data_IF_172485459484
#
_entry.id   IF_172485459484
#
_cell.length_a   1.000
_cell.length_b   1.000
_cell.length_c   1.000
_cell.angle_alpha   90.00
_cell.angle_beta   90.00
_cell.angle_gamma   90.00
#
_symmetry.space_group_name_H-M   'P 1'
#
loop_
_entity.id
_entity.type
_entity.pdbx_description
1 polymer ?
#
# COMPACT_ATOMS: atom_id res chain seq x y z
N UNK A 1 33.37 7.66 -7.36
CA UNK A 1 31.97 9.00 -7.98
C UNK A 1 32.41 9.55 -9.42
N UNK A 2 31.44 9.42 -9.98
CA UNK A 2 31.45 9.77 -11.61
C UNK A 2 30.41 11.13 -12.03
N UNK A 3 30.91 12.05 -11.13
CA UNK A 3 30.16 13.51 -11.65
C UNK A 3 29.87 13.91 -12.45
N UNK A 4 29.07 13.64 -13.96
CA UNK A 4 28.87 14.07 -14.99
C UNK A 4 27.95 15.31 -14.92
N UNK A 5 28.04 16.60 -15.24
CA UNK A 5 27.45 17.62 -15.51
C UNK A 5 27.05 17.77 -16.98
N UNK A 6 25.68 17.59 -16.69
CA UNK A 6 24.94 18.02 -18.54
C UNK A 6 24.30 19.21 -17.94
N UNK A 7 24.79 20.09 -18.81
CA UNK A 7 24.03 21.39 -18.49
C UNK A 7 23.02 21.46 -20.51
N UNK A 8 21.78 21.55 -20.04
CA UNK A 8 20.74 21.56 -21.16
C UNK A 8 20.47 23.27 -20.84
N UNK A 9 20.56 23.88 -21.73
CA UNK A 9 19.78 25.21 -22.19
C UNK A 9 18.63 24.95 -22.90
N UNK A 10 17.61 25.48 -22.56
CA UNK A 10 16.95 25.91 -23.25
C UNK A 10 16.03 26.95 -23.56
N UNK A 11 16.24 27.96 -24.33
CA UNK A 11 15.93 28.70 -24.88
C UNK A 11 14.32 29.13 -25.58
N UNK A 12 13.06 29.57 -24.52
CA UNK A 12 11.81 29.72 -25.14
C UNK A 12 11.41 31.34 -24.33
N UNK A 13 11.29 31.97 -25.33
CA UNK A 13 10.87 33.75 -25.45
C UNK A 13 10.77 34.32 -24.20
N UNK A 14 11.81 35.26 -23.71
CA UNK A 14 11.86 36.16 -22.76
C UNK A 14 12.26 35.34 -21.12
N UNK A 15 12.67 34.40 -21.34
CA UNK A 15 13.27 33.56 -20.44
C UNK A 15 14.44 32.79 -20.75
N UNK A 16 15.36 32.67 -19.80
CA UNK A 16 16.33 31.58 -19.31
C UNK A 16 16.50 30.63 -17.92
N UNK A 17 16.22 29.18 -18.56
CA UNK A 17 15.95 28.56 -17.67
C UNK A 17 17.01 27.37 -17.27
N UNK A 18 17.58 27.78 -16.10
CA UNK A 18 18.87 27.11 -15.75
C UNK A 18 18.59 25.81 -15.11
N UNK A 19 18.96 24.12 -15.55
CA UNK A 19 18.61 23.52 -14.79
C UNK A 19 19.76 22.33 -14.32
N UNK A 20 20.36 22.39 -13.24
CA UNK A 20 21.03 21.78 -12.80
C UNK A 20 20.47 20.23 -12.47
N UNK A 21 20.54 19.23 -13.14
CA UNK A 21 20.22 17.68 -12.53
C UNK A 21 21.47 17.19 -12.25
N UNK A 22 21.43 16.61 -10.74
CA UNK A 22 22.29 16.05 -9.98
C UNK A 22 22.06 14.53 -9.88
N UNK A 23 22.69 13.29 -10.20
CA UNK A 23 22.62 12.30 -10.40
C UNK A 23 23.82 11.64 -9.47
N UNK A 24 23.02 11.27 -8.26
CA UNK A 24 24.10 10.49 -7.49
C UNK A 24 23.80 9.03 -7.76
N UNK A 25 25.14 8.12 -8.17
CA UNK A 25 24.97 6.37 -7.60
C UNK A 25 25.79 6.39 -6.08
N UNK A 26 25.15 5.98 -5.36
CA UNK A 26 26.04 5.84 -3.84
C UNK A 26 25.69 4.32 -3.66
N UNK A 27 26.79 3.49 -3.58
CA UNK A 27 27.61 2.17 -3.25
C UNK A 27 28.00 1.81 -2.01
N UNK A 28 28.03 3.08 -1.05
CA UNK A 28 27.80 3.41 0.03
C UNK A 28 27.42 5.22 0.83
N UNK A 29 27.27 5.03 1.84
CA UNK A 29 26.85 6.44 2.87
C UNK A 29 28.30 7.24 3.03
N UNK A 30 28.00 8.25 2.47
CA UNK A 30 29.00 9.54 2.68
C UNK A 30 27.98 11.06 3.23
N UNK A 31 28.77 11.35 4.16
CA UNK A 31 28.20 12.83 4.25
C UNK A 31 29.19 13.74 3.63
N UNK A 32 28.00 15.03 2.92
CA UNK A 32 28.42 15.78 2.11
C UNK A 32 28.66 17.27 3.20
N UNK A 33 29.65 17.77 3.19
CA UNK A 33 29.63 19.22 4.00
C UNK A 33 30.79 19.75 2.51
N UNK A 34 30.33 21.18 1.79
CA UNK A 34 30.63 21.92 1.13
C UNK A 34 30.29 22.12 -0.38
N UNK A 35 29.85 22.63 -0.69
CA UNK A 35 29.17 23.34 -2.16
C UNK A 35 28.23 24.83 -2.00
N UNK A 36 28.50 25.69 -2.56
CA UNK A 36 28.35 27.16 -1.87
C UNK A 36 26.78 27.71 -2.26
N UNK A 37 26.20 26.45 -3.47
CA UNK A 37 24.83 27.22 -3.98
C UNK A 37 23.88 25.64 -4.03
N UNK A 38 24.11 25.26 -2.93
CA UNK A 38 23.09 23.95 -2.75
C UNK A 38 22.54 23.90 -1.29
N UNK A 39 21.58 24.73 -0.12
CA UNK A 39 21.49 24.86 1.15
C UNK A 39 20.37 24.10 1.06
N UNK A 40 20.62 22.82 1.65
CA UNK A 40 19.57 21.87 2.53
C UNK A 40 19.08 20.53 1.77
N UNK A 41 19.88 19.93 1.64
CA UNK A 41 19.35 18.33 0.98
C UNK A 41 19.22 17.46 2.46
N UNK A 42 17.50 17.41 2.69
CA UNK A 42 17.40 16.51 3.83
C UNK A 42 17.24 15.09 3.13
N UNK A 43 18.16 14.79 4.22
CA UNK A 43 18.19 12.84 3.78
C UNK A 43 17.32 12.78 4.80
N UNK A 44 15.96 11.77 4.79
CA UNK A 44 15.28 11.43 5.72
C UNK A 44 15.41 10.13 5.80
N UNK A 45 16.04 9.45 6.77
CA UNK A 45 16.43 8.26 6.77
C UNK A 45 15.36 7.15 7.80
N UNK A 46 14.56 6.61 6.88
CA UNK A 46 13.87 5.83 7.41
C UNK A 46 14.01 4.39 7.47
N UNK A 47 13.77 3.52 8.75
CA UNK A 47 14.76 2.28 8.86
C UNK A 47 14.40 1.30 7.86
N UNK A 48 15.29 1.28 6.79
CA UNK A 48 15.29 0.30 5.83
C UNK A 48 14.29 0.07 4.60
N UNK A 49 14.85 0.57 3.33
CA UNK A 49 14.41 0.16 2.05
C UNK A 49 14.15 1.53 1.26
N UNK A 50 13.47 2.60 1.86
CA UNK A 50 13.00 3.47 0.73
C UNK A 50 13.87 4.93 1.32
N UNK A 51 14.76 5.49 0.31
CA UNK A 51 15.08 6.55 0.00
C UNK A 51 14.24 7.48 -1.18
N UNK A 52 13.38 8.34 -0.30
CA UNK A 52 12.78 9.14 -0.62
C UNK A 52 13.86 10.50 -0.73
N UNK A 53 14.05 10.64 -1.78
CA UNK A 53 15.17 11.80 -2.49
C UNK A 53 14.28 12.81 -2.91
N UNK A 54 14.18 14.05 -2.38
CA UNK A 54 13.29 14.71 -2.31
C UNK A 54 14.65 16.10 -2.56
N UNK A 55 14.45 16.16 -4.30
CA UNK A 55 14.97 17.16 -5.17
C UNK A 55 14.42 18.44 -4.99
N UNK A 56 15.19 19.63 -4.39
CA UNK A 56 14.79 20.81 -3.60
C UNK A 56 15.03 21.42 -4.97
N UNK A 57 14.62 22.13 -6.28
CA UNK A 57 15.53 22.96 -6.96
C UNK A 57 15.01 24.58 -6.59
N UNK A 58 15.60 25.40 -6.32
CA UNK A 58 15.71 26.71 -6.25
C UNK A 58 15.63 27.28 -7.80
N UNK A 59 14.17 27.26 -8.35
CA UNK A 59 14.50 28.00 -9.06
C UNK A 59 13.84 29.56 -9.13
N UNK A 60 14.11 30.52 -10.09
CA UNK A 60 13.79 31.93 -10.02
C UNK A 60 13.42 32.52 -11.27
N UNK A 61 12.11 32.52 -11.17
CA UNK A 61 11.27 33.11 -12.37
C UNK A 61 11.73 34.90 -12.34
N UNK A 62 12.16 35.12 -13.18
CA UNK A 62 12.50 36.57 -13.26
C UNK A 62 12.12 37.10 -14.53
N UNK A 63 11.43 38.86 -14.07
CA UNK A 63 10.85 39.22 -15.47
C UNK A 63 11.37 40.65 -15.81
N UNK A 64 12.32 41.29 -16.25
CA UNK A 64 13.62 41.97 -15.59
C UNK A 64 14.52 41.51 -15.16
N UNK A 65 14.49 42.72 -14.59
CA UNK A 65 15.69 42.61 -12.90
C UNK A 65 14.78 41.94 -11.65
N UNK A 66 14.12 41.53 -11.87
CA UNK A 66 12.72 41.32 -10.52
C UNK A 66 13.19 39.64 -10.79
N UNK A 67 13.48 38.61 -9.92
CA UNK A 67 13.32 37.63 -9.98
C UNK A 67 12.47 37.37 -8.43
N UNK A 68 11.89 36.11 -8.54
CA UNK A 68 11.28 35.41 -7.61
C UNK A 68 11.73 34.10 -7.48
N UNK A 69 11.79 33.84 -6.12
CA UNK A 69 12.38 32.61 -6.19
C UNK A 69 11.03 31.36 -5.84
N UNK A 70 11.49 30.52 -6.38
CA UNK A 70 9.99 29.24 -6.29
C UNK A 70 10.82 28.30 -6.06
N UNK A 71 10.22 27.25 -5.33
CA UNK A 71 11.04 25.72 -4.74
C UNK A 71 10.18 24.82 -5.42
N UNK A 72 10.49 23.86 -6.41
CA UNK A 72 9.88 22.94 -7.00
C UNK A 72 10.52 21.49 -6.09
N UNK A 73 9.48 20.85 -5.45
CA UNK A 73 9.83 19.67 -4.94
C UNK A 73 9.41 18.44 -5.67
N UNK A 74 9.92 17.44 -6.19
CA UNK A 74 9.42 16.26 -6.65
C UNK A 74 10.47 14.98 -5.42
N UNK A 75 9.61 14.20 -5.25
CA UNK A 75 10.14 13.42 -4.53
C UNK A 75 10.05 11.97 -5.59
N UNK A 76 11.24 11.56 -5.52
CA UNK A 76 11.91 10.16 -6.12
C UNK A 76 11.85 9.25 -4.87
N UNK A 77 11.16 8.24 -5.38
CA UNK A 77 10.75 7.04 -4.59
C UNK A 77 12.16 5.89 -5.34
N UNK A 78 12.81 5.54 -4.55
CA UNK A 78 13.70 4.60 -5.27
C UNK A 78 12.80 2.75 -5.35
N UNK A 79 12.05 2.58 -5.95
CA UNK A 79 11.26 1.13 -6.26
C UNK A 79 11.84 0.15 -6.66
N UNK A 80 12.41 -0.70 -5.82
CA UNK A 80 13.17 -1.65 -6.54
C UNK A 80 12.39 -2.36 -8.01
N UNK A 81 11.52 -1.82 -8.35
CA UNK A 81 10.23 -2.59 -9.09
C UNK A 81 10.06 -1.44 -10.35
N UNK A 82 10.91 -1.69 -11.37
CA UNK A 82 10.91 -1.16 -12.77
C UNK A 82 9.47 -0.94 -13.35
N UNK A 83 8.35 0.02 -13.63
CA UNK A 83 7.00 -0.51 -14.43
C UNK A 83 6.16 -0.91 -13.23
N UNK A 84 6.23 -0.75 -12.31
CA UNK A 84 4.95 -0.94 -11.41
C UNK A 84 4.43 0.03 -10.31
N UNK A 85 3.73 -0.16 -9.88
CA UNK A 85 3.11 0.72 -8.36
C UNK A 85 3.27 -0.11 -7.33
N UNK A 86 3.74 0.39 -6.43
CA UNK A 86 3.64 -0.33 -5.01
C UNK A 86 2.99 0.72 -3.99
N UNK A 87 2.16 0.25 -3.50
CA UNK A 87 0.73 0.68 -2.17
C UNK A 87 1.01 -0.46 -1.27
N UNK A 88 2.03 0.49 0.19
CA UNK A 88 1.47 -0.16 1.74
C UNK A 88 1.19 1.45 2.90
N UNK A 89 -0.11 1.55 2.52
CA UNK A 89 -0.48 1.82 3.24
C UNK A 89 -0.35 2.02 4.88
N UNK A 90 -0.32 2.82 5.57
CA UNK A 90 0.59 3.23 7.39
C UNK A 90 -0.96 3.26 7.28
N UNK A 91 -0.68 3.25 8.94
CA UNK A 91 -2.43 3.25 9.44
C UNK A 91 -3.24 4.76 9.57
N UNK A 92 -2.22 5.72 9.26
CA UNK A 92 -3.32 7.35 8.56
C UNK A 92 -3.71 6.86 7.15
N UNK A 93 -2.93 6.53 6.14
CA UNK A 93 -3.61 6.36 4.76
C UNK A 93 -4.75 5.28 4.56
N UNK A 94 -4.37 4.21 5.10
CA UNK A 94 -4.71 2.60 5.27
C UNK A 94 -6.41 2.55 5.23
N UNK A 95 -6.98 1.89 4.27
CA UNK A 95 -8.54 1.76 4.61
C UNK A 95 -8.35 0.67 4.75
N UNK A 96 -8.74 0.33 5.82
CA UNK A 96 -8.90 -1.67 6.47
C UNK A 96 -9.95 -1.72 7.44
N UNK A 97 -10.91 -2.69 7.89
CA UNK A 97 -11.53 -3.32 8.92
C UNK A 97 -11.71 -4.41 9.21
N UNK A 98 -12.02 -4.67 10.02
CA UNK A 98 -12.54 -6.26 10.43
C UNK A 98 -14.09 -6.22 11.15
N UNK A 99 -14.51 -7.21 10.30
CA UNK A 99 -16.25 -7.29 10.98
C UNK A 99 -16.53 -8.68 11.94
N UNK A 100 -17.13 -8.36 12.42
CA UNK A 100 -17.43 -10.00 13.35
C UNK A 100 -19.33 -10.15 13.79
N UNK A 101 -19.30 -11.40 13.33
CA UNK A 101 -20.78 -11.91 13.47
C UNK A 101 -20.90 -11.94 15.05
N UNK A 102 -20.18 -11.87 15.88
CA UNK A 102 -20.67 -12.01 17.63
C UNK A 102 -21.02 -10.79 17.55
N UNK A 103 -20.74 -9.41 16.97
CA UNK A 103 -21.05 -8.49 17.33
C UNK A 103 -21.36 -7.51 16.00
N UNK A 104 -22.62 -7.67 15.65
CA UNK A 104 -22.90 -7.70 14.02
C UNK A 104 -22.91 -5.87 14.32
N UNK A 105 -23.23 -5.43 15.07
CA UNK A 105 -23.69 -3.54 14.88
C UNK A 105 -22.23 -3.17 15.17
N UNK A 106 -21.34 -3.35 16.26
CA UNK A 106 -20.23 -2.82 16.44
C UNK A 106 -18.97 -2.78 15.48
N UNK A 107 -18.29 -1.65 15.05
CA UNK A 107 -17.35 -0.84 14.45
C UNK A 107 -16.06 -1.20 15.36
N UNK A 108 -15.34 -1.98 14.55
CA UNK A 108 -13.49 -2.61 15.36
C UNK A 108 -12.27 -1.86 14.17
N UNK A 109 -12.58 -1.12 13.52
CA UNK A 109 -11.51 -0.69 12.76
C UNK A 109 -10.52 0.44 13.20
N UNK A 110 -10.80 0.92 14.61
CA UNK A 110 -9.70 1.24 15.29
C UNK A 110 -8.56 0.21 16.06
N UNK A 111 -9.40 -0.92 16.69
CA UNK A 111 -8.50 -1.57 17.55
C UNK A 111 -7.61 -2.94 16.95
N UNK A 112 -7.37 -3.19 15.33
CA UNK A 112 -7.24 -4.45 14.99
C UNK A 112 -5.45 -4.54 14.74
N UNK A 113 -5.00 -5.43 15.02
CA UNK A 113 -3.53 -5.10 14.86
C UNK A 113 -3.56 -6.66 13.65
N UNK A 114 -4.52 -7.35 13.63
CA UNK A 114 -4.62 -8.38 12.91
C UNK A 114 -5.98 -8.25 12.00
N UNK A 115 -5.33 -8.48 10.43
CA UNK A 115 -6.02 -9.00 9.20
C UNK A 115 -6.35 -10.19 8.79
N UNK A 116 -7.41 -10.63 8.19
CA UNK A 116 -7.28 -12.03 7.56
C UNK A 116 -8.87 -12.70 7.70
N UNK A 117 -8.85 -14.11 8.23
CA UNK A 117 -10.18 -14.30 8.24
C UNK A 117 -10.04 -15.43 9.87
N UNK A 118 -10.91 -15.21 10.75
CA UNK A 118 -11.14 -16.20 12.18
C UNK A 118 -12.51 -16.85 12.05
N UNK A 119 -12.66 -17.83 12.51
CA UNK A 119 -13.70 -18.76 12.64
C UNK A 119 -13.61 -18.96 14.52
N UNK A 120 -14.56 -19.03 15.21
CA UNK A 120 -14.49 -19.45 16.57
C UNK A 120 -15.36 -19.74 17.24
N UNK A 121 -15.38 -19.67 18.63
CA UNK A 121 -16.87 -19.75 19.20
C UNK A 121 -16.57 -18.52 20.85
N UNK A 122 -17.07 -17.56 20.57
CA UNK A 122 -17.31 -16.82 22.06
C UNK A 122 -18.63 -16.91 22.92
N UNK A 123 -18.38 -17.67 23.74
CA UNK A 123 -19.20 -18.14 24.81
C UNK A 123 -20.08 -19.30 24.22
N UNK A 124 -19.64 -20.07 23.68
CA UNK A 124 -20.26 -21.10 22.87
C UNK A 124 -20.67 -20.61 21.62
N UNK A 125 -20.82 -19.36 20.94
CA UNK A 125 -21.92 -18.77 20.02
C UNK A 125 -20.83 -18.46 19.02
N UNK A 126 -20.85 -18.97 17.77
CA UNK A 126 -19.99 -18.95 16.64
C UNK A 126 -20.29 -17.70 16.25
N UNK A 127 -18.66 -17.35 16.08
CA UNK A 127 -18.04 -15.83 15.77
C UNK A 127 -17.32 -16.25 14.45
N UNK A 128 -17.87 -15.44 13.04
CA UNK A 128 -16.79 -15.40 12.36
C UNK A 128 -16.40 -14.03 11.82
N UNK A 129 -15.36 -14.10 11.54
CA UNK A 129 -14.45 -12.42 11.44
C UNK A 129 -13.75 -12.34 10.06
N UNK A 130 -14.06 -11.22 9.34
CA UNK A 130 -13.92 -11.25 7.94
C UNK A 130 -13.19 -9.69 7.81
N UNK A 131 -12.12 -9.48 6.93
CA UNK A 131 -11.65 -8.80 6.65
C UNK A 131 -12.00 -7.42 5.37
N UNK A 132 -12.29 -6.21 5.74
CA UNK A 132 -12.38 -5.60 4.34
C UNK A 132 -10.56 -4.77 5.01
N UNK A 133 -10.26 -4.33 3.03
CA UNK A 133 -8.81 -3.56 2.82
C UNK A 133 -9.16 -3.17 1.20
N UNK A 134 -8.84 -2.07 1.50
CA UNK A 134 -9.02 -0.76 -0.06
C UNK A 134 -7.53 -0.36 0.00
N UNK A 135 -7.31 -0.16 -0.96
CA UNK A 135 -5.70 0.37 -1.82
C UNK A 135 -6.27 1.31 -3.06
N UNK A 136 -5.78 2.56 -2.45
CA UNK A 136 -6.11 3.96 -3.30
C UNK A 136 -5.19 3.84 -4.61
N UNK A 137 -6.71 3.27 -6.38
CA UNK A 137 -5.74 2.98 -7.16
C UNK A 137 -6.45 4.12 -8.30
N UNK A 138 -6.91 5.58 -7.42
CA UNK A 138 -7.40 6.47 -8.10
C UNK A 138 -6.34 7.06 -9.02
N UNK A 139 -5.24 6.70 -9.10
CA UNK A 139 -4.37 7.76 -9.98
C UNK A 139 -4.12 6.34 -10.94
N UNK A 140 -4.89 5.50 -11.06
CA UNK A 140 -4.72 4.42 -12.10
C UNK A 140 -5.86 4.57 -13.06
N UNK A 141 -5.76 4.64 -14.49
CA UNK A 141 -7.15 5.02 -15.39
C UNK A 141 -7.69 4.01 -15.57
N UNK A 142 -9.17 4.17 -15.60
CA UNK A 142 -9.94 3.10 -15.46
C UNK A 142 -9.98 2.26 -17.00
N UNK A 143 -10.19 1.03 -17.28
CA UNK A 143 -9.73 0.09 -18.05
C UNK A 143 -7.94 0.06 -18.18
N UNK A 144 -7.21 0.54 -17.58
CA UNK A 144 -6.34 0.66 -17.51
C UNK A 144 -5.85 -1.38 -17.74
N UNK A 145 -5.31 -2.02 -18.65
CA UNK A 145 -4.54 -2.95 -18.61
C UNK A 145 -3.03 -3.22 -17.80
N UNK A 146 -3.23 -4.51 -17.03
CA UNK A 146 -2.02 -4.41 -16.22
C UNK A 146 -1.27 -5.96 -16.28
N UNK A 147 -0.05 -5.96 -16.53
CA UNK A 147 0.51 -7.02 -16.37
C UNK A 147 0.21 -8.36 -15.58
N UNK A 148 0.38 -7.68 -14.39
CA UNK A 148 0.43 -8.67 -12.75
C UNK A 148 0.01 -7.93 -11.57
N UNK A 149 -0.67 -8.41 -10.88
CA UNK A 149 -0.60 -7.68 -9.63
C UNK A 149 -0.93 -8.83 -8.64
N UNK A 150 0.15 -8.73 -7.40
CA UNK A 150 1.09 -8.57 -6.55
C UNK A 150 -0.21 -8.25 -4.66
N UNK A 151 -0.43 -9.29 -4.11
CA UNK A 151 -1.06 -8.54 -2.43
C UNK A 151 -0.06 -9.77 -1.91
N UNK A 152 0.89 -8.56 -1.24
CA UNK A 152 1.56 -9.41 -0.18
C UNK A 152 1.49 -9.51 1.43
N UNK A 153 1.17 -10.58 1.94
CA UNK A 153 0.28 -10.29 2.96
C UNK A 153 1.57 -11.07 4.20
N UNK A 154 1.88 -10.23 5.11
CA UNK A 154 2.68 -11.34 6.23
C UNK A 154 2.56 -11.00 7.40
N UNK A 155 2.83 -12.51 7.94
CA UNK A 155 2.29 -13.22 9.25
C UNK A 155 2.49 -12.52 10.61
N UNK A 156 1.90 -12.50 11.61
CA UNK A 156 1.48 -11.32 12.38
C UNK A 156 2.32 -12.34 14.00
N UNK A 157 3.68 -12.16 14.29
CA UNK A 157 4.01 -13.14 15.50
C UNK A 157 4.25 -12.50 16.79
N UNK A 158 3.58 -10.76 16.69
CA UNK A 158 3.19 -10.09 17.78
C UNK A 158 1.94 -10.45 18.01
N UNK A 159 0.79 -11.32 17.17
CA UNK A 159 -0.93 -11.35 17.74
C UNK A 159 -1.13 -11.67 18.55
N UNK A 160 -2.19 -10.78 19.11
CA UNK A 160 -2.60 -11.32 20.57
C UNK A 160 -3.97 -11.89 20.28
N UNK A 161 -4.56 -12.93 19.12
CA UNK A 161 -5.35 -13.56 18.76
C UNK A 161 -5.41 -14.75 18.78
N UNK A 162 -3.91 -15.41 18.45
CA UNK A 162 -3.21 -16.38 18.37
C UNK A 162 -2.79 -16.74 17.34
N UNK A 163 -1.69 -17.98 16.83
CA UNK A 163 -1.61 -18.52 15.92
C UNK A 163 -2.13 -18.78 14.38
N UNK A 164 -1.93 -19.19 13.73
CA UNK A 164 -2.51 -19.94 12.05
C UNK A 164 -3.28 -21.09 12.85
N UNK A 165 -4.51 -21.08 12.23
CA UNK A 165 -5.09 -22.76 13.14
C UNK A 165 -5.92 -23.17 11.71
N UNK A 166 -5.17 -24.14 10.76
CA UNK A 166 -5.66 -24.59 9.73
C UNK A 166 -6.85 -25.91 10.36
N UNK A 167 -7.52 -26.55 8.83
CA UNK A 167 -7.09 -25.81 7.90
C UNK A 167 -8.18 -24.52 7.77
N UNK A 168 -7.58 -23.76 6.62
CA UNK A 168 -7.38 -22.27 7.03
C UNK A 168 -7.13 -21.33 5.83
N UNK A 169 -7.73 -22.33 4.66
CA UNK A 169 -7.89 -21.76 3.17
C UNK A 169 -8.18 -19.88 3.39
N UNK A 170 -7.95 -18.65 2.51
CA UNK A 170 -8.53 -18.32 2.55
C UNK A 170 -9.21 -17.69 1.17
N UNK A 171 -10.11 -16.84 0.89
CA UNK A 171 -10.62 -15.93 -0.42
C UNK A 171 -11.12 -15.11 0.10
N UNK A 172 -10.15 -14.17 -1.45
CA UNK A 172 -10.27 -12.84 -1.80
C UNK A 172 -11.18 -12.72 -2.58
N UNK A 173 -12.04 -11.78 -2.91
CA UNK A 173 -13.04 -11.24 -3.35
C UNK A 173 -12.79 -9.65 -3.31
N UNK A 174 -13.28 -8.76 -5.00
CA UNK A 174 -13.58 -7.61 -5.23
C UNK A 174 -14.87 -7.17 -4.51
N UNK A 175 -14.89 -6.19 -3.77
CA UNK A 175 -16.05 -5.40 -3.21
C UNK A 175 -16.47 -4.37 -4.19
N UNK A 176 -17.97 -4.40 -4.19
CA UNK A 176 -18.90 -3.99 -5.44
C UNK A 176 -20.09 -2.77 -4.88
N UNK A 177 -19.84 -2.44 -3.41
CA UNK A 177 -20.79 -1.45 -3.04
C UNK A 177 -19.80 -0.66 -2.10
N UNK A 178 -20.30 1.11 -1.83
CA UNK A 178 -19.18 1.44 -0.77
C UNK A 178 -19.15 0.96 0.75
N UNK A 179 -18.42 1.51 1.43
CA UNK A 179 -17.88 1.49 2.64
C UNK A 179 -17.41 2.10 3.23
N UNK A 180 -17.74 2.10 4.65
CA UNK A 180 -16.56 3.37 5.33
C UNK A 180 -16.48 2.91 6.31
N UNK A 181 -14.86 3.34 6.90
CA UNK A 181 -13.98 2.14 7.34
C UNK A 181 -14.62 2.55 9.21
N UNK A 182 -14.76 3.86 9.50
CA UNK A 182 -15.12 3.92 10.54
C UNK A 182 -16.79 3.87 10.71
N UNK A 183 -17.53 3.23 10.01
CA UNK A 183 -18.69 2.89 10.31
C UNK A 183 -19.11 1.53 9.76
N UNK A 184 -18.47 0.60 8.82
CA UNK A 184 -18.54 -0.52 8.68
C UNK A 184 -18.59 -1.53 9.92
N UNK A 185 -19.62 -2.61 9.85
CA UNK A 185 -20.14 -3.37 10.67
C UNK A 185 -20.29 -4.79 9.73
N UNK A 186 -20.79 -5.87 10.30
CA UNK A 186 -21.25 -7.06 9.81
C UNK A 186 -22.32 -7.13 9.63
N UNK A 187 -23.26 -6.40 10.17
CA UNK A 187 -24.78 -6.11 9.75
C UNK A 187 -24.81 -5.44 8.26
N UNK A 188 -23.91 -4.49 8.02
CA UNK A 188 -23.82 -3.27 7.19
C UNK A 188 -22.73 -3.46 6.34
N UNK A 189 -21.89 -4.86 6.46
CA UNK A 189 -20.49 -5.01 5.13
C UNK A 189 -21.26 -5.24 4.05
N UNK A 190 -20.27 -4.85 2.77
CA UNK A 190 -20.25 -4.34 1.68
C UNK A 190 -20.63 -5.45 0.75
N UNK A 191 -21.05 -5.81 -0.20
CA UNK A 191 -21.40 -6.28 -1.36
C UNK A 191 -20.58 -6.84 -1.57
N UNK A 192 -19.96 -7.98 -2.50
CA UNK A 192 -19.20 -8.39 -3.14
C UNK A 192 -19.29 -9.36 -4.39
N UNK A 193 -18.20 -9.10 -5.62
CA UNK A 193 -18.41 -9.94 -6.69
C UNK A 193 -18.00 -11.55 -6.28
N UNK A 194 -18.90 -12.47 -6.33
CA UNK A 194 -18.30 -13.83 -5.81
C UNK A 194 -18.42 -14.61 -7.50
N UNK A 195 -17.92 -14.28 -8.61
CA UNK A 195 -17.55 -14.70 -9.75
C UNK A 195 -16.17 -14.95 -9.95
N UNK A 196 -15.62 -13.61 -9.62
CA UNK A 196 -13.98 -13.79 -9.42
C UNK A 196 -13.42 -13.91 -8.02
N UNK A 197 -12.55 -14.62 -7.84
CA UNK A 197 -11.55 -14.62 -6.64
C UNK A 197 -10.89 -15.49 -6.58
N UNK A 198 -9.57 -14.99 -5.63
CA UNK A 198 -8.42 -15.78 -6.14
C UNK A 198 -8.16 -16.91 -4.39
N UNK A 199 -8.14 -17.66 -4.25
CA UNK A 199 -8.11 -18.47 -3.02
C UNK A 199 -6.56 -18.92 -2.20
N UNK A 200 -5.83 -18.26 -1.51
CA UNK A 200 -4.64 -18.81 -0.77
C UNK A 200 -4.64 -20.29 -0.02
N UNK A 201 -3.71 -21.27 -0.21
CA UNK A 201 -3.77 -22.32 0.25
C UNK A 201 -3.76 -22.04 2.12
N UNK A 202 -3.96 -23.24 2.49
CA UNK A 202 -3.76 -23.35 4.26
C UNK A 202 -2.72 -23.37 4.69
N UNK A 203 -2.16 -22.53 5.96
CA UNK A 203 -0.87 -22.20 6.53
C UNK A 203 0.14 -23.42 6.48
N UNK A 204 1.12 -23.57 6.40
CA UNK A 204 2.04 -24.63 6.99
C UNK A 204 2.90 -23.98 8.25
N UNK A 205 2.36 -22.87 8.90
CA UNK A 205 3.42 -22.30 9.64
C UNK A 205 2.44 -21.34 10.35
N UNK A 206 2.72 -21.14 11.52
CA UNK A 206 1.85 -20.30 12.73
C UNK A 206 2.07 -19.10 12.25
N UNK A 207 2.85 -18.53 11.81
CA UNK A 207 3.26 -16.83 11.48
C UNK A 207 3.66 -16.69 9.51
N UNK A 208 2.77 -17.67 8.84
CA UNK A 208 3.05 -18.10 7.30
C UNK A 208 2.87 -16.44 6.63
N UNK A 209 3.64 -16.30 5.97
CA UNK A 209 3.65 -14.75 5.16
C UNK A 209 2.93 -15.92 3.66
N UNK A 210 2.93 -14.44 2.72
CA UNK A 210 1.80 -14.80 1.75
C UNK A 210 2.43 -13.88 0.46
N UNK A 211 2.88 -14.37 -0.73
CA UNK A 211 3.07 -13.45 -2.10
C UNK A 211 1.73 -14.25 -3.10
N UNK A 212 1.10 -13.13 -3.05
CA UNK A 212 -1.01 -13.91 -3.87
C UNK A 212 -0.70 -13.04 -5.05
N UNK A 213 -0.99 -13.62 -6.39
CA UNK A 213 -1.14 -13.56 -7.22
C UNK A 213 -2.70 -12.87 -7.84
N UNK A 214 -3.23 -11.48 -7.34
CA UNK A 214 -4.35 -10.75 -8.18
C UNK A 214 -4.31 -10.40 -8.88
N UNK A 215 -4.10 -10.78 -9.94
CA UNK A 215 -4.02 -9.95 -11.22
C UNK A 215 -5.48 -10.23 -11.77
N UNK A 216 -6.23 -11.31 -11.57
CA UNK A 216 -7.70 -11.48 -12.01
C UNK A 216 -8.20 -10.21 -11.15
N UNK A 217 -8.76 -10.02 -9.87
CA UNK A 217 -9.18 -9.10 -9.40
C UNK A 217 -8.56 -8.04 -9.70
N UNK A 218 -7.87 -7.54 -9.65
CA UNK A 218 -7.24 -6.15 -9.95
C UNK A 218 -7.49 -5.72 -11.62
N UNK A 219 -7.66 -6.72 -12.02
CA UNK A 219 -8.22 -6.59 -13.46
C UNK A 219 -9.51 -6.33 -13.91
N UNK A 220 -10.61 -7.13 -12.32
CA UNK A 220 -11.82 -6.57 -12.44
C UNK A 220 -12.05 -5.76 -11.97
N UNK A 221 -11.34 -5.32 -11.14
CA UNK A 221 -11.51 -3.87 -10.42
C UNK A 221 -11.60 -2.88 -11.35
N UNK A 222 -10.14 -2.50 -12.20
CA UNK A 222 -10.13 -1.82 -13.08
C UNK A 222 -11.09 -1.45 -14.01
N UNK A 223 -11.79 -2.56 -14.40
CA UNK A 223 -12.09 -2.75 -15.69
C UNK A 223 -13.70 -2.19 -15.20
N UNK A 224 -14.48 -1.92 -13.66
CA UNK A 224 -15.29 -1.36 -13.06
C UNK A 224 -15.03 -0.67 -12.17
N UNK A 225 -13.93 0.22 -12.41
CA UNK A 225 -13.46 1.26 -11.29
C UNK A 225 -14.58 1.77 -10.45
N UNK A 226 -15.48 2.67 -10.93
CA UNK A 226 -16.63 3.26 -10.17
C UNK A 226 -17.39 2.28 -9.05
N UNK A 227 -17.13 0.93 -9.60
CA UNK A 227 -18.21 0.41 -8.81
C UNK A 227 -17.13 -0.88 -8.13
N UNK A 228 -16.10 -0.51 -7.74
CA UNK A 228 -15.37 -1.35 -7.37
C UNK A 228 -14.60 -0.49 -5.98
N UNK A 229 -14.66 -1.07 -4.80
CA UNK A 229 -14.22 -0.65 -3.66
C UNK A 229 -13.44 -1.19 -2.90
N UNK A 230 -12.74 -2.23 -3.36
CA UNK A 230 -11.68 -2.89 -2.61
C UNK A 230 -11.75 -4.78 -2.52
N UNK A 231 -11.24 -4.82 -1.59
CA UNK A 231 -11.26 -6.35 -0.93
C UNK A 231 -11.68 -7.01 -0.12
N UNK A 232 -12.77 -7.90 -0.17
CA UNK A 232 -12.66 -8.65 1.28
C UNK A 232 -12.40 -10.22 0.88
N UNK A 233 -11.47 -10.19 2.35
CA UNK A 233 -10.67 -11.60 2.90
C UNK A 233 -11.88 -12.29 3.61
N UNK A 234 -11.70 -13.26 3.27
CA UNK A 234 -12.97 -14.79 4.34
C UNK A 234 -11.79 -15.91 4.20
N UNK A 235 -12.48 -16.64 4.95
CA UNK A 235 -11.92 -18.07 5.44
C UNK A 235 -13.37 -19.12 4.30
N UNK A 236 -12.60 -19.97 3.50
CA UNK A 236 -13.35 -21.18 2.11
C UNK A 236 -14.17 -21.68 3.61
N UNK A 237 -13.67 -22.32 4.48
CA UNK A 237 -14.16 -22.72 5.51
C UNK A 237 -14.79 -22.27 6.54
N UNK A 238 -16.26 -21.56 7.28
CA UNK A 238 -16.21 -20.55 7.93
C UNK A 238 -16.95 -21.36 9.30
N UNK A 239 -16.70 -22.76 9.38
CA UNK A 239 -16.79 -23.25 10.88
C UNK A 239 -15.64 -22.82 11.93
N UNK A 240 -16.06 -23.11 13.12
CA UNK A 240 -15.42 -22.83 14.28
C UNK A 240 -13.69 -23.43 13.88
N UNK A 241 -12.77 -23.30 14.93
CA UNK A 241 -11.33 -23.16 14.69
C UNK A 241 -10.57 -22.82 13.76
N UNK A 242 -10.77 -22.11 13.04
CA UNK A 242 -9.55 -21.65 11.84
C UNK A 242 -9.63 -19.99 11.76
N UNK A 243 -8.02 -20.33 11.52
CA UNK A 243 -8.11 -18.52 11.85
C UNK A 243 -6.47 -18.20 10.64
N UNK A 244 -6.57 -18.17 9.59
CA UNK A 244 -5.53 -17.24 8.58
C UNK A 244 -5.26 -16.03 8.68
N UNK A 245 -4.00 -15.52 9.63
CA UNK A 245 -4.08 -14.05 10.14
C UNK A 245 -2.56 -13.65 9.66
N UNK A 246 -2.74 -12.24 9.55
CA UNK A 246 -1.65 -11.08 9.20
C UNK A 246 -1.62 -9.85 9.85
N UNK A 247 -0.38 -9.00 9.74
CA UNK A 247 -0.21 -8.16 10.36
C UNK A 247 -0.89 -7.05 9.52
N UNK A 248 -1.83 -6.32 10.49
CA UNK A 248 -2.69 -5.10 9.91
C UNK A 248 -1.07 -3.73 9.48
N UNK A 249 -2.36 -2.96 8.73
CA UNK A 249 -1.40 -1.75 8.69
C UNK A 249 -1.52 -0.71 10.00
N UNK A 250 -2.06 -1.27 11.19
CA UNK A 250 -2.20 -0.83 12.54
C UNK A 250 -0.65 -1.24 13.47
N UNK A 251 -0.27 -2.57 13.07
CA UNK A 251 0.96 -3.13 13.38
C UNK A 251 1.76 -2.48 13.75
N UNK A 252 2.95 -3.04 14.82
CA UNK A 252 3.62 -2.33 15.63
C UNK A 252 5.06 -1.86 14.27
N UNK A 253 4.84 -2.81 13.15
CA UNK A 253 6.17 -3.01 12.43
C UNK A 253 5.71 -3.07 10.96
N UNK A 254 6.36 -1.69 10.80
CA UNK A 254 5.84 -1.01 9.42
C UNK A 254 5.82 -2.01 8.02
N UNK A 255 7.65 -3.00 8.23
CA UNK A 255 7.88 -3.70 7.32
C UNK A 255 6.55 -5.46 6.84
N UNK A 256 5.59 -5.01 8.15
CA UNK A 256 4.63 -5.89 7.35
C UNK A 256 3.54 -5.44 7.16
N UNK A 257 3.35 -4.09 7.07
CA UNK A 257 1.54 -3.76 6.40
C UNK A 257 1.88 -4.49 4.99
N UNK A 258 0.07 -4.79 4.84
CA UNK A 258 -0.47 -4.73 3.57
C UNK A 258 0.39 -4.39 2.37
N UNK A 259 0.85 -5.37 1.48
CA UNK A 259 1.20 -4.27 0.28
C UNK A 259 0.93 -5.11 -0.75
N UNK A 260 0.68 -4.35 -1.85
CA UNK A 260 -0.21 -4.13 -3.29
C UNK A 260 1.15 -3.77 -4.06
N UNK A 261 1.34 -4.81 -5.40
CA UNK A 261 2.73 -4.55 -5.90
C UNK A 261 1.55 -4.12 -7.92
N UNK A 262 1.21 -3.63 -8.17
CA UNK A 262 0.96 -3.42 -9.94
C UNK A 262 2.00 -3.62 -11.28
N UNK A 263 2.01 -4.37 -11.53
CA UNK A 263 3.24 -4.09 -12.76
C UNK A 263 2.14 -3.79 -14.16
N UNK A 264 2.60 -3.07 -14.44
CA UNK A 264 1.93 -2.31 -15.77
C UNK A 264 2.49 -2.78 -17.40
N UNK A 265 1.97 -3.02 -18.19
CA UNK A 265 1.93 -3.33 -19.20
C UNK A 265 3.27 -2.81 -20.04
#
# INVERSE_FOLDING_TARGET
>A
MKVSKLMLLFKKSDYFLFTMVLTISLSKALAFNSLPDVQNLILNKSSKQELSVIIIGVDSVCKGTACVPYVITKTVSNSNCVNCLQLQPNKTFSKEATISSYIPDENRSSSILDIGGVTQTNSGIPNITRTLLDFDLTNITQGTEIKRAELHLYGHPNTTIGVNMPPNELEIYRITSSWDQNTVTWSTQPTFDSNVKVTLSSSTEDYANYIVDITSLVQNYLNDKSNSFGFILKLVDETPYRRLIFASSKSNNPSMYPKLIIYKK
#
